data_IF_773570602412
#
_entry.id   IF_773570602412
#
_cell.length_a   1.000
_cell.length_b   1.000
_cell.length_c   1.000
_cell.angle_alpha   90.00
_cell.angle_beta   90.00
_cell.angle_gamma   90.00
#
_symmetry.space_group_name_H-M   'P 1'
#
loop_
_entity.id
_entity.type
_entity.pdbx_description
1 polymer ?
#
# COMPACT_ATOMS: atom_id res chain seq x y z
N UNK A 1 -11.54 -23.53 4.86
CA UNK A 1 -10.77 -23.64 4.77
C UNK A 1 -9.86 -22.25 4.32
N UNK A 2 -9.01 -21.66 5.31
CA UNK A 2 -9.12 -20.32 4.58
C UNK A 2 -7.93 -20.69 3.51
N UNK A 3 -7.89 -20.21 2.06
CA UNK A 3 -6.40 -19.87 1.38
C UNK A 3 -6.08 -18.81 1.69
N UNK A 4 -4.55 -18.83 2.26
CA UNK A 4 -3.72 -17.51 1.79
C UNK A 4 -2.55 -17.35 0.43
N UNK A 5 -3.35 -16.65 0.15
CA UNK A 5 -2.88 -16.06 -1.08
C UNK A 5 -1.11 -15.38 -1.18
N UNK A 6 -0.09 -15.93 -1.15
CA UNK A 6 0.85 -14.98 -1.12
C UNK A 6 1.53 -14.17 -2.24
N UNK A 7 1.36 -13.69 -2.52
CA UNK A 7 1.89 -12.08 -3.26
C UNK A 7 3.43 -11.77 -3.06
N UNK A 8 4.36 -11.99 -3.66
CA UNK A 8 5.45 -11.22 -3.64
C UNK A 8 6.26 -10.54 -4.95
N UNK A 9 6.27 -9.04 -4.45
CA UNK A 9 6.97 -8.43 -5.76
C UNK A 9 8.24 -7.94 -4.93
N UNK A 10 9.30 -8.57 -6.34
CA UNK A 10 10.95 -7.84 -5.92
C UNK A 10 10.99 -6.59 -6.34
N UNK A 11 11.61 -5.59 -5.68
CA UNK A 11 11.49 -4.08 -6.25
C UNK A 11 13.07 -3.92 -5.95
N UNK A 12 13.95 -3.31 -6.56
CA UNK A 12 15.78 -3.09 -6.15
C UNK A 12 15.39 -1.71 -5.97
N UNK A 13 16.27 -1.38 -5.82
CA UNK A 13 16.90 -0.01 -5.15
C UNK A 13 15.96 0.48 -4.26
N UNK A 14 15.26 -0.12 -3.25
CA UNK A 14 14.43 0.83 -2.56
C UNK A 14 15.33 1.30 -1.20
N UNK A 15 15.49 2.48 -0.83
CA UNK A 15 15.97 3.56 -0.02
C UNK A 15 14.55 3.73 1.52
N UNK A 16 13.52 4.30 0.93
CA UNK A 16 12.39 4.53 1.95
C UNK A 16 10.86 3.74 1.48
N UNK A 17 10.98 3.28 2.82
CA UNK A 17 9.05 2.74 2.75
C UNK A 17 7.99 3.73 3.51
N UNK A 18 7.20 4.57 3.29
CA UNK A 18 6.15 5.53 4.13
C UNK A 18 4.97 4.98 3.64
N UNK A 19 4.43 4.80 5.38
CA UNK A 19 3.22 4.63 5.29
C UNK A 19 2.47 5.21 5.75
N UNK A 20 1.23 5.83 5.09
CA UNK A 20 0.51 7.51 5.23
C UNK A 20 -0.41 6.49 6.66
N UNK A 21 -0.77 8.37 7.52
CA UNK A 21 -1.60 7.84 8.77
C UNK A 21 -3.52 7.72 7.49
N UNK A 22 -4.30 7.07 8.65
CA UNK A 22 -5.18 6.69 8.14
C UNK A 22 -6.27 7.66 7.48
N UNK A 23 -6.69 8.15 6.89
CA UNK A 23 -7.80 9.20 6.53
C UNK A 23 -9.02 8.68 5.75
N UNK A 24 -9.73 9.72 6.07
CA UNK A 24 -11.49 9.12 5.83
C UNK A 24 -11.37 9.40 4.06
N UNK A 25 -11.77 8.48 3.71
CA UNK A 25 -12.36 8.89 2.16
C UNK A 25 -13.39 9.43 2.31
N UNK A 26 -14.05 10.64 1.43
CA UNK A 26 -15.12 10.93 1.37
C UNK A 26 -16.27 10.48 0.50
N UNK A 27 -15.93 9.87 -0.29
CA UNK A 27 -16.86 8.86 -1.23
C UNK A 27 -16.88 7.62 -1.07
N UNK A 28 -16.57 7.19 -0.28
CA UNK A 28 -16.72 5.68 0.15
C UNK A 28 -17.12 5.52 1.35
N UNK A 29 -16.66 6.26 2.77
CA UNK A 29 -16.97 6.68 4.05
C UNK A 29 -15.59 5.41 4.50
N UNK A 30 -14.57 4.91 4.02
CA UNK A 30 -13.60 4.34 4.31
C UNK A 30 -12.68 4.81 4.65
N UNK A 31 -11.64 4.34 6.17
CA UNK A 31 -9.90 4.83 5.85
C UNK A 31 -9.42 4.25 5.04
N UNK A 32 -8.49 5.29 4.82
CA UNK A 32 -7.38 4.85 3.44
C UNK A 32 -6.09 5.19 3.88
N UNK A 33 -5.19 4.16 3.90
CA UNK A 33 -3.76 4.18 4.34
C UNK A 33 -2.91 3.74 2.24
N UNK A 34 -1.93 4.58 2.46
CA UNK A 34 -0.77 3.62 1.50
C UNK A 34 0.25 3.49 1.76
N UNK A 35 0.99 2.16 1.08
CA UNK A 35 2.24 2.22 1.67
C UNK A 35 3.16 2.06 0.34
N UNK A 36 3.90 3.57 0.09
CA UNK A 36 4.81 3.81 -0.94
C UNK A 36 6.06 3.15 -0.72
N UNK A 37 6.88 2.36 -1.34
CA UNK A 37 8.10 2.02 -2.05
C UNK A 37 8.69 3.14 -2.57
N UNK A 38 9.61 3.87 -2.57
CA UNK A 38 10.59 4.72 -2.76
C UNK A 38 11.77 3.99 -3.20
N UNK A 39 12.28 4.71 -4.99
CA UNK A 39 13.81 4.32 -4.88
C UNK A 39 14.05 6.02 -4.87
N UNK A 40 15.16 6.74 -5.06
CA UNK A 40 15.42 7.79 -5.14
C UNK A 40 17.51 7.94 -4.74
N UNK A 41 17.63 8.83 -5.16
CA UNK A 41 19.01 9.06 -3.82
C UNK A 41 18.49 9.58 -2.92
N UNK A 42 19.51 9.05 -2.00
CA UNK A 42 19.41 9.09 -0.18
C UNK A 42 18.75 10.71 0.29
N UNK A 43 17.83 11.03 0.62
CA UNK A 43 17.49 12.58 0.83
C UNK A 43 16.41 13.03 -0.18
N UNK A 44 15.86 12.56 -1.20
CA UNK A 44 15.03 12.94 -2.19
C UNK A 44 14.06 12.00 -1.97
N UNK A 45 12.68 12.50 -1.74
CA UNK A 45 11.25 11.84 -1.75
C UNK A 45 11.12 11.63 -3.03
N UNK A 46 11.40 10.33 -3.52
CA UNK A 46 11.64 10.48 -4.95
C UNK A 46 9.88 9.59 -5.35
N UNK A 47 10.24 9.51 -6.84
CA UNK A 47 8.93 8.96 -7.36
C UNK A 47 8.79 7.52 -6.80
N UNK A 48 7.73 7.06 -6.23
CA UNK A 48 7.35 5.86 -5.86
C UNK A 48 6.93 4.52 -6.66
N UNK A 49 7.96 3.40 -6.98
CA UNK A 49 8.00 2.60 -7.79
C UNK A 49 6.55 1.60 -7.15
N UNK A 50 6.23 1.47 -5.71
CA UNK A 50 5.17 0.44 -5.68
C UNK A 50 4.54 1.25 -4.59
N UNK A 51 2.83 1.59 -4.63
CA UNK A 51 1.96 2.12 -4.00
C UNK A 51 0.88 1.06 -3.96
N UNK A 52 0.79 0.58 -2.73
CA UNK A 52 -0.43 -0.33 -2.14
C UNK A 52 -1.29 0.89 -1.46
N UNK A 53 -2.52 0.79 -2.18
CA UNK A 53 -3.28 1.83 -1.49
C UNK A 53 -4.33 0.37 -0.60
N UNK A 54 -4.76 1.01 0.18
CA UNK A 54 -5.59 -0.04 1.14
C UNK A 54 -6.96 1.20 1.70
N UNK A 55 -7.98 0.19 2.10
CA UNK A 55 -8.72 0.97 2.22
C UNK A 55 -9.46 -0.54 3.69
N UNK A 56 -10.77 0.43 4.74
CA UNK A 56 -11.22 -0.17 5.67
C UNK A 56 -12.00 0.49 6.23
N UNK A 57 -13.23 -0.27 6.88
CA UNK A 57 -14.69 0.24 7.76
C UNK A 57 -14.33 1.52 8.72
N UNK A 58 -12.90 0.56 9.50
CA UNK A 58 -12.14 1.04 10.54
C UNK A 58 -11.26 1.42 10.75
N UNK A 59 -10.80 2.78 11.39
CA UNK A 59 -9.87 2.96 11.36
C UNK A 59 -8.75 2.44 11.59
N UNK A 60 -8.63 1.13 12.80
CA UNK A 60 -7.81 0.74 13.59
C UNK A 60 -7.21 -0.80 12.49
N UNK A 61 -8.20 -0.98 11.62
CA UNK A 61 -7.85 -2.25 10.91
C UNK A 61 -7.91 -2.04 8.93
N UNK A 62 -7.20 -2.81 8.50
CA UNK A 62 -7.23 -2.38 6.85
C UNK A 62 -7.57 -3.64 6.55
N UNK A 63 -8.33 -3.36 5.65
CA UNK A 63 -8.97 -4.58 4.52
C UNK A 63 -8.14 -4.29 3.55
N UNK A 64 -7.06 -5.42 2.52
CA UNK A 64 -6.02 -5.75 1.60
C UNK A 64 -6.75 -6.19 0.66
N UNK A 65 -7.71 -5.42 -0.16
CA UNK A 65 -8.42 -5.81 -1.32
C UNK A 65 -7.15 -5.95 -2.69
N UNK A 66 -5.96 -6.48 -2.68
CA UNK A 66 -5.42 -6.24 -3.92
C UNK A 66 -5.90 -7.40 -5.10
N UNK A 67 -5.86 -6.28 -6.44
CA UNK A 67 -6.48 -7.23 -7.51
C UNK A 67 -5.77 -8.31 -7.53
N UNK A 68 -6.59 -9.46 -7.83
CA UNK A 68 -5.55 -10.44 -8.38
C UNK A 68 -4.95 -10.56 -9.72
N UNK A 69 -3.97 -10.09 -9.80
CA UNK A 69 -3.20 -10.33 -10.86
C UNK A 69 -3.34 -11.55 -11.63
N UNK A 70 -3.90 -11.58 -12.57
CA UNK A 70 -3.68 -12.54 -13.56
C UNK A 70 -3.03 -12.36 -14.68
N UNK A 71 -2.21 -13.08 -14.54
CA UNK A 71 -1.17 -12.94 -15.43
C UNK A 71 -1.72 -14.16 -16.68
#
# INVERSE_FOLDING_TARGET
MITVTHQTTLVDGVEKVVITAPALDPETGDYVREIRVLTGPEGEDGIPVFVLRVSGAERGKIELTAPEQTF
#
